data_IF_757441233420
#
_entry.id   IF_757441233420
#
_cell.length_a   1.000
_cell.length_b   1.000
_cell.length_c   1.000
_cell.angle_alpha   90.00
_cell.angle_beta   90.00
_cell.angle_gamma   90.00
#
_symmetry.space_group_name_H-M   'P 1'
#
loop_
_entity.id
_entity.type
_entity.pdbx_description
1 polymer ?
#
# COMPACT_ATOMS: atom_id res chain seq x y z
N UNK A 1 39.27 6.60 38.87
CA UNK A 1 37.69 6.56 38.10
C UNK A 1 38.23 7.53 36.89
N UNK A 2 38.79 7.25 35.55
CA UNK A 2 38.83 7.39 34.83
C UNK A 2 37.74 7.02 33.55
N UNK A 3 36.94 8.53 33.15
CA UNK A 3 35.45 8.28 32.52
C UNK A 3 35.67 7.48 31.35
N UNK A 4 34.90 6.33 30.97
CA UNK A 4 34.82 5.23 30.13
C UNK A 4 33.53 6.53 29.20
N UNK A 5 33.93 7.35 28.13
CA UNK A 5 32.94 7.57 27.15
C UNK A 5 32.78 6.93 26.01
N UNK A 6 32.07 6.47 25.87
CA UNK A 6 30.94 4.94 24.92
C UNK A 6 30.99 6.23 23.87
N UNK A 7 31.68 5.85 22.82
CA UNK A 7 31.50 6.59 21.92
C UNK A 7 29.99 6.04 20.91
N UNK A 8 29.20 6.82 21.09
CA UNK A 8 27.98 5.93 20.02
C UNK A 8 28.11 6.07 18.97
N UNK A 9 29.11 6.68 18.25
CA UNK A 9 29.31 6.40 16.66
C UNK A 9 30.04 4.83 16.39
N UNK A 10 30.39 4.00 16.94
CA UNK A 10 31.25 2.76 16.97
C UNK A 10 30.01 1.48 16.89
N UNK A 11 29.10 1.46 17.37
CA UNK A 11 28.09 0.24 16.99
C UNK A 11 27.13 0.50 15.82
N UNK A 12 27.21 0.88 14.47
CA UNK A 12 26.52 0.76 13.45
C UNK A 12 27.14 1.08 12.57
N UNK A 13 28.19 -0.25 11.96
CA UNK A 13 29.13 0.12 10.86
C UNK A 13 29.00 -1.07 10.92
N UNK A 14 28.82 -2.34 11.33
CA UNK A 14 29.31 -3.35 10.65
C UNK A 14 28.51 -4.00 9.24
N UNK A 15 28.84 -3.89 7.98
CA UNK A 15 28.63 -4.28 6.68
C UNK A 15 28.59 -6.04 6.95
N UNK A 16 27.83 -6.87 7.65
CA UNK A 16 28.34 -8.06 8.22
C UNK A 16 28.14 -9.06 6.58
N UNK A 17 29.35 -9.69 6.62
CA UNK A 17 29.22 -10.70 5.45
C UNK A 17 27.88 -11.98 5.23
N UNK A 18 27.70 -12.41 6.84
CA UNK A 18 26.86 -13.67 6.80
C UNK A 18 25.95 -13.64 7.62
N UNK A 19 24.98 -14.79 7.82
CA UNK A 19 23.65 -14.62 8.11
C UNK A 19 23.59 -15.42 9.86
N UNK A 20 25.03 -15.92 10.04
CA UNK A 20 25.41 -15.94 11.39
C UNK A 20 25.78 -15.13 12.46
N UNK A 21 26.13 -13.80 11.87
CA UNK A 21 26.55 -12.51 12.54
C UNK A 21 24.90 -11.89 12.43
N UNK A 22 23.95 -11.84 11.55
CA UNK A 22 23.09 -11.81 11.76
C UNK A 22 21.92 -12.22 13.35
N UNK A 23 22.24 -13.43 12.85
CA UNK A 23 21.80 -14.27 14.14
C UNK A 23 22.24 -14.00 15.38
N UNK A 24 23.65 -13.49 15.67
CA UNK A 24 24.54 -13.22 16.97
C UNK A 24 23.49 -11.99 17.11
N UNK A 25 23.32 -10.83 16.29
CA UNK A 25 22.99 -9.65 16.66
C UNK A 25 21.48 -9.71 16.77
N UNK A 26 20.95 -10.31 16.76
CA UNK A 26 19.28 -10.81 16.82
C UNK A 26 19.05 -10.80 18.11
N UNK A 27 20.06 -11.60 18.68
CA UNK A 27 20.35 -12.38 19.90
C UNK A 27 20.21 -10.97 20.91
N UNK A 28 21.37 -10.32 20.78
CA UNK A 28 21.98 -8.74 21.59
C UNK A 28 20.92 -8.20 21.35
N UNK A 29 20.21 -7.79 20.44
CA UNK A 29 19.04 -6.85 20.15
C UNK A 29 17.79 -7.63 20.80
N UNK A 30 17.76 -8.56 21.80
CA UNK A 30 16.51 -9.23 21.92
C UNK A 30 15.43 -9.63 21.21
N UNK A 31 15.84 -9.41 19.95
CA UNK A 31 14.52 -9.93 18.60
C UNK A 31 14.62 -11.30 17.80
N UNK A 32 13.81 -11.46 17.10
CA UNK A 32 13.45 -12.30 16.59
C UNK A 32 14.19 -12.40 15.08
N UNK A 33 13.46 -11.12 14.42
CA UNK A 33 13.75 -11.16 13.15
C UNK A 33 14.05 -9.62 12.68
N UNK A 34 15.28 -9.67 11.77
CA UNK A 34 15.44 -8.12 11.42
C UNK A 34 14.20 -8.22 10.34
N UNK A 35 13.48 -6.86 9.53
CA UNK A 35 12.67 -6.78 8.72
C UNK A 35 12.87 -5.28 7.83
N UNK A 36 13.79 -5.68 6.60
CA UNK A 36 13.93 -4.70 6.15
C UNK A 36 12.97 -3.86 5.20
N UNK A 37 12.08 -2.34 4.79
CA UNK A 37 11.57 -1.89 4.00
C UNK A 37 11.91 -0.83 3.67
N UNK A 38 10.76 -0.37 2.15
CA UNK A 38 11.33 0.98 1.03
C UNK A 38 11.43 2.26 2.30
N UNK A 39 10.25 2.42 3.25
CA UNK A 39 10.32 3.66 3.77
C UNK A 39 9.68 3.65 5.03
N UNK A 40 9.68 5.45 5.94
CA UNK A 40 9.03 5.47 7.32
C UNK A 40 7.87 4.76 7.26
N UNK A 41 7.44 5.06 5.73
CA UNK A 41 5.66 4.81 6.22
C UNK A 41 5.46 3.44 6.19
N UNK A 42 6.16 2.54 5.41
CA UNK A 42 6.31 1.01 5.10
C UNK A 42 6.10 0.44 7.06
N UNK A 43 6.89 1.21 7.44
CA UNK A 43 7.20 0.72 8.95
C UNK A 43 5.83 -0.21 9.69
N UNK A 44 4.85 1.22 9.68
CA UNK A 44 3.08 1.51 10.59
C UNK A 44 2.76 0.00 10.02
N UNK A 45 2.54 0.17 8.39
CA UNK A 45 1.91 -0.86 7.72
C UNK A 45 2.44 -2.10 8.38
N UNK A 46 3.71 -2.23 7.51
CA UNK A 46 4.23 -3.76 8.09
C UNK A 46 3.68 -3.94 9.38
N UNK A 47 4.18 -3.68 10.48
CA UNK A 47 4.52 -3.48 11.94
C UNK A 47 2.62 -4.19 11.85
N UNK A 48 1.35 -3.47 12.22
CA UNK A 48 0.79 -3.52 12.01
C UNK A 48 0.28 -5.17 11.39
N UNK A 49 0.23 -5.24 10.24
CA UNK A 49 0.57 -6.46 9.59
C UNK A 49 0.85 -7.87 10.36
N UNK A 50 1.94 -7.22 10.75
CA UNK A 50 3.00 -8.76 12.01
C UNK A 50 2.50 -8.59 13.32
N UNK A 51 2.26 -7.51 13.99
CA UNK A 51 0.90 -7.69 14.71
C UNK A 51 -0.33 -8.27 14.78
N UNK A 52 -1.06 -8.48 13.84
CA UNK A 52 -2.16 -8.79 13.55
C UNK A 52 -2.16 -10.05 13.18
N UNK A 53 -1.09 -10.48 12.52
CA UNK A 53 -0.75 -12.34 12.36
C UNK A 53 0.21 -13.44 12.54
N UNK A 54 1.08 -12.68 13.02
CA UNK A 54 1.84 -13.27 14.02
C UNK A 54 2.42 -12.66 15.37
N UNK A 55 1.53 -12.14 16.34
CA UNK A 55 1.40 -11.29 17.21
C UNK A 55 2.95 -11.52 18.19
N UNK A 56 3.26 -12.93 18.32
CA UNK A 56 4.03 -13.49 19.08
C UNK A 56 5.60 -12.92 18.61
N UNK A 57 5.67 -12.30 17.00
CA UNK A 57 7.41 -12.45 16.61
C UNK A 57 7.55 -11.24 17.15
N UNK A 58 9.11 -11.04 17.85
CA UNK A 58 9.49 -9.74 17.83
C UNK A 58 10.49 -9.30 16.61
N UNK A 59 9.76 -8.44 15.97
CA UNK A 59 10.17 -7.82 14.76
C UNK A 59 10.64 -6.61 14.83
N UNK A 60 12.04 -6.35 14.29
CA UNK A 60 12.58 -4.69 14.29
C UNK A 60 12.41 -4.12 12.84
N UNK A 61 12.05 -3.34 12.78
CA UNK A 61 11.36 -2.92 11.06
C UNK A 61 12.21 -1.56 10.77
N UNK A 62 13.43 -2.32 9.84
CA UNK A 62 14.42 -0.63 9.35
C UNK A 62 14.08 -0.08 7.78
N UNK A 63 13.89 1.30 8.41
CA UNK A 63 13.43 1.66 6.93
C UNK A 63 14.12 2.16 5.63
N UNK A 64 15.88 1.65 5.60
CA UNK A 64 16.47 1.68 4.93
C UNK A 64 17.44 0.80 4.57
N UNK A 65 17.86 0.75 3.43
CA UNK A 65 19.11 -0.56 3.28
C UNK A 65 20.01 -0.63 4.01
N UNK A 66 20.16 -2.21 4.36
CA UNK A 66 21.58 -2.78 5.19
C UNK A 66 22.90 -1.79 4.59
N UNK A 67 23.02 -2.05 3.48
CA UNK A 67 24.18 -1.33 2.91
C UNK A 67 24.59 -0.09 3.29
N UNK A 68 23.70 0.65 3.31
CA UNK A 68 23.24 2.41 3.60
C UNK A 68 22.83 2.69 4.59
N UNK A 69 22.35 3.22 5.60
CA UNK A 69 21.61 3.69 6.32
C UNK A 69 20.55 4.82 5.74
N UNK A 70 20.73 5.57 5.05
CA UNK A 70 20.94 6.86 4.19
C UNK A 70 20.42 6.81 3.07
N UNK A 71 20.13 5.32 2.21
CA UNK A 71 19.50 4.50 1.18
C UNK A 71 18.06 4.21 1.63
N UNK A 72 16.95 4.92 0.81
CA UNK A 72 15.69 4.08 1.05
C UNK A 72 15.24 3.71 -0.47
N UNK A 73 13.83 3.32 -0.75
CA UNK A 73 13.43 2.60 -1.21
C UNK A 73 13.64 1.36 -2.25
N UNK A 74 12.98 1.02 -2.44
CA UNK A 74 12.95 -0.99 -3.22
C UNK A 74 14.29 -1.64 -3.86
N UNK A 75 15.08 -0.43 -4.37
CA UNK A 75 16.03 -0.66 -5.42
C UNK A 75 16.87 -1.09 -4.08
N UNK A 76 17.38 -0.28 -3.13
CA UNK A 76 17.91 -0.18 -2.12
C UNK A 76 17.86 -1.41 -0.75
N UNK A 77 16.91 -2.09 -0.85
CA UNK A 77 16.76 -3.30 -0.16
C UNK A 77 16.54 -4.20 -0.87
N UNK A 78 16.16 -4.46 -1.86
CA UNK A 78 16.81 -5.33 -2.70
C UNK A 78 17.87 -5.68 -3.67
N UNK A 79 19.05 -5.90 -2.32
CA UNK A 79 20.68 -6.12 -3.42
C UNK A 79 20.63 -7.12 -3.32
N UNK A 80 21.62 -7.77 -4.02
CA UNK A 80 21.98 -9.30 -4.22
C UNK A 80 22.28 -9.51 -2.82
N UNK A 81 23.26 -8.84 -2.36
CA UNK A 81 23.49 -9.26 -1.02
C UNK A 81 22.23 -9.43 0.67
N UNK A 82 21.02 -8.63 0.04
CA UNK A 82 19.88 -8.78 0.55
C UNK A 82 19.22 -10.43 0.45
N UNK A 83 18.87 -10.47 -1.00
CA UNK A 83 18.37 -11.10 -1.58
C UNK A 83 18.94 -12.92 -1.25
N UNK A 84 20.54 -12.80 -1.02
CA UNK A 84 21.35 -13.94 -0.70
C UNK A 84 20.99 -14.12 1.11
N UNK A 85 21.26 -13.51 1.77
CA UNK A 85 20.63 -13.34 2.87
C UNK A 85 19.40 -13.36 3.80
N UNK A 86 18.33 -12.99 2.61
CA UNK A 86 16.89 -13.28 3.34
C UNK A 86 16.61 -14.82 3.88
N UNK A 87 16.30 -14.71 4.99
CA UNK A 87 16.10 -16.00 6.10
C UNK A 87 15.65 -15.85 6.97
N UNK A 88 15.31 -17.14 7.59
CA UNK A 88 14.54 -17.44 8.86
C UNK A 88 14.51 -15.95 10.05
N UNK A 89 15.87 -15.53 9.86
CA UNK A 89 16.34 -14.32 11.15
C UNK A 89 15.93 -13.02 10.20
N UNK A 90 16.03 -12.44 8.58
CA UNK A 90 15.90 -11.55 8.02
C UNK A 90 14.99 -11.66 6.77
N UNK A 91 14.40 -10.73 7.31
CA UNK A 91 12.82 -10.63 6.31
C UNK A 91 13.14 -9.29 5.40
N UNK A 92 12.39 -9.24 4.10
CA UNK A 92 12.40 -8.31 3.37
C UNK A 92 10.81 -8.05 2.81
N UNK A 93 10.24 -7.14 2.96
CA UNK A 93 8.94 -6.42 2.91
C UNK A 93 9.01 -5.24 1.54
N UNK A 94 8.13 -5.44 0.71
CA UNK A 94 8.74 -4.37 -0.69
C UNK A 94 7.47 -4.51 -0.97
N UNK A 95 6.68 -3.31 -2.15
CA UNK A 95 5.63 -2.63 -2.72
C UNK A 95 5.69 -3.79 -3.39
N UNK A 96 4.75 -4.45 -4.19
CA UNK A 96 4.73 -5.29 -5.64
C UNK A 96 4.95 -4.44 -6.52
N UNK A 97 4.96 -3.62 -6.91
CA UNK A 97 4.60 -2.57 -8.14
C UNK A 97 3.25 -3.53 -9.18
N UNK A 98 4.15 -4.00 -9.79
CA UNK A 98 3.81 -4.88 -11.00
C UNK A 98 4.37 -5.71 -10.95
N UNK A 99 5.08 -6.66 -10.40
CA UNK A 99 5.65 -7.26 -10.27
C UNK A 99 4.86 -9.17 -9.94
N UNK A 100 4.22 -8.61 -8.88
CA UNK A 100 2.84 -9.74 -8.66
C UNK A 100 2.08 -10.33 -10.08
N UNK A 101 1.46 -9.11 -10.23
CA UNK A 101 1.22 -9.34 -11.91
C UNK A 101 1.90 -10.24 -12.59
N UNK A 102 3.03 -9.37 -12.93
CA UNK A 102 3.92 -10.11 -13.84
C UNK A 102 4.50 -11.34 -13.49
N UNK A 103 4.08 -12.22 -11.95
CA UNK A 103 4.92 -12.93 -12.08
C UNK A 103 6.45 -13.26 -11.62
N UNK A 104 7.31 -12.00 -11.41
CA UNK A 104 8.90 -12.24 -11.80
C UNK A 104 9.40 -12.75 -10.57
N UNK A 105 9.73 -13.98 -11.63
CA UNK A 105 10.37 -15.10 -10.72
C UNK A 105 12.05 -14.29 -10.69
N UNK A 106 12.62 -14.85 -9.99
CA UNK A 106 12.26 -15.66 -8.39
C UNK A 106 11.93 -14.77 -7.18
N UNK A 107 11.43 -13.40 -7.63
CA UNK A 107 11.25 -12.54 -6.29
C UNK A 107 9.89 -12.62 -5.73
N UNK A 108 8.79 -13.09 -6.79
CA UNK A 108 7.87 -13.54 -6.17
C UNK A 108 7.25 -14.51 -5.78
N UNK A 109 8.11 -15.52 -5.57
CA UNK A 109 8.30 -16.78 -5.32
C UNK A 109 9.30 -17.10 -3.87
N UNK A 110 9.85 -16.12 -3.41
CA UNK A 110 10.89 -15.85 -2.56
C UNK A 110 10.29 -16.19 -0.59
N UNK A 111 10.61 -17.05 -0.28
CA UNK A 111 10.05 -17.35 1.06
C UNK A 111 10.04 -16.60 2.01
N UNK A 112 11.13 -15.27 1.71
CA UNK A 112 11.09 -14.22 3.03
C UNK A 112 11.50 -13.07 2.22
N UNK A 113 10.40 -12.95 1.53
CA UNK A 113 10.42 -11.29 0.98
C UNK A 113 8.71 -11.73 0.40
N UNK A 114 7.94 -10.77 1.39
CA UNK A 114 6.56 -9.94 1.59
C UNK A 114 6.48 -8.98 0.54
N UNK A 115 5.56 -9.50 0.08
CA UNK A 115 4.97 -8.13 -1.06
C UNK A 115 3.77 -7.70 -0.80
N UNK A 116 3.52 -6.47 -1.24
CA UNK A 116 2.05 -5.91 -0.78
C UNK A 116 0.90 -6.43 -1.51
N UNK A 117 1.08 -7.24 -2.41
CA UNK A 117 0.21 -7.57 -3.90
C UNK A 117 -0.91 -6.85 -4.54
N UNK A 118 -1.21 -5.90 -3.74
CA UNK A 118 -1.82 -4.40 -4.54
C UNK A 118 -0.23 -3.84 -4.63
N UNK A 119 -0.47 -2.44 -5.70
CA UNK A 119 0.49 -1.76 -6.38
C UNK A 119 1.48 -1.14 -5.02
N UNK A 120 1.29 -0.85 -4.51
CA UNK A 120 2.02 -0.38 -3.15
C UNK A 120 0.84 -0.10 -1.96
N UNK A 121 1.08 -0.52 -0.53
CA UNK A 121 0.96 0.23 0.49
C UNK A 121 -0.30 1.54 0.65
N UNK A 122 -0.26 2.34 -0.26
CA UNK A 122 -1.10 3.44 -0.94
C UNK A 122 -2.44 3.11 -0.82
N UNK A 123 -2.36 2.10 -1.70
CA UNK A 123 -3.44 1.33 -2.26
C UNK A 123 -4.90 0.58 -0.84
N UNK A 124 -4.09 0.15 -0.07
CA UNK A 124 -4.66 -0.49 0.72
C UNK A 124 -5.18 0.88 2.18
N UNK A 125 -5.01 2.05 1.76
CA UNK A 125 -5.26 3.75 2.40
C UNK A 125 -6.74 4.16 2.01
N UNK A 126 -6.99 3.31 0.92
CA UNK A 126 -7.81 3.45 -0.21
C UNK A 126 -9.05 2.95 -0.22
N UNK A 127 -8.93 1.84 0.22
CA UNK A 127 -9.95 0.95 0.63
C UNK A 127 -11.68 1.45 0.32
N UNK A 128 -12.77 1.15 -0.46
CA UNK A 128 -13.87 2.17 -0.70
C UNK A 128 -14.50 2.09 0.68
N UNK A 129 -14.52 0.89 1.82
CA UNK A 129 -15.29 1.29 2.89
C UNK A 129 -14.54 1.81 4.05
N UNK A 130 -13.16 2.10 3.88
CA UNK A 130 -12.59 2.59 4.56
C UNK A 130 -12.84 4.42 4.35
N UNK A 131 -12.69 4.72 3.46
CA UNK A 131 -13.26 6.27 2.85
C UNK A 131 -14.63 6.83 3.29
N UNK A 132 -15.46 5.38 2.78
CA UNK A 132 -17.19 5.94 3.10
C UNK A 132 -16.75 6.29 5.37
N UNK A 133 -16.21 5.60 6.17
CA UNK A 133 -16.43 5.62 7.47
C UNK A 133 -15.58 6.58 7.83
N UNK A 134 -14.71 6.83 6.78
CA UNK A 134 -14.02 8.08 7.49
C UNK A 134 -14.32 9.30 6.86
N UNK A 135 -15.00 9.74 5.56
CA UNK A 135 -16.14 10.55 5.54
C UNK A 135 -17.03 10.85 6.41
N UNK A 136 -18.23 9.46 6.60
CA UNK A 136 -19.29 9.93 7.95
C UNK A 136 -18.37 10.44 9.01
N UNK A 137 -17.61 9.71 9.82
CA UNK A 137 -16.74 10.21 11.07
C UNK A 137 -16.32 11.40 11.04
N UNK A 138 -15.90 12.21 9.75
CA UNK A 138 -15.47 13.57 9.56
C UNK A 138 -16.54 14.55 9.24
N UNK A 139 -17.50 14.32 8.65
CA UNK A 139 -18.79 15.21 8.03
C UNK A 139 -19.83 15.07 8.92
N UNK A 140 -20.38 14.09 9.30
CA UNK A 140 -21.45 13.50 9.83
C UNK A 140 -22.60 14.03 9.01
N UNK A 141 -23.13 13.31 8.12
CA UNK A 141 -23.87 13.36 6.73
C UNK A 141 -25.17 13.48 7.12
N UNK A 142 -26.14 14.10 6.63
CA UNK A 142 -27.72 13.57 6.83
C UNK A 142 -27.87 12.59 6.60
N UNK A 143 -28.40 11.47 7.19
CA UNK A 143 -28.80 9.92 7.26
C UNK A 143 -30.23 10.04 6.07
N UNK A 144 -31.04 11.42 5.94
CA UNK A 144 -31.67 11.32 5.22
C UNK A 144 -31.83 11.87 3.38
N UNK A 145 -30.25 11.84 3.42
CA UNK A 145 -29.74 12.33 1.59
C UNK A 145 -29.10 11.19 1.18
N UNK A 146 -29.36 10.71 0.51
CA UNK A 146 -28.19 9.96 -0.36
C UNK A 146 -26.80 10.35 -0.31
N UNK A 147 -26.45 9.76 0.26
CA UNK A 147 -24.50 9.54 0.37
C UNK A 147 -24.12 9.37 -0.96
N UNK A 148 -23.26 10.14 -1.26
CA UNK A 148 -22.39 9.49 -2.29
C UNK A 148 -21.08 8.47 -1.64
N UNK A 149 -21.49 7.07 -2.69
CA UNK A 149 -21.30 5.84 -2.79
C UNK A 149 -19.62 5.54 -3.07
N UNK A 150 -18.77 5.77 -2.49
CA UNK A 150 -16.89 5.60 -2.79
C UNK A 150 -16.96 3.99 -3.00
N UNK A 151 -17.80 2.93 -3.08
CA UNK A 151 -17.63 1.56 -3.75
C UNK A 151 -18.29 1.51 -5.12
N UNK A 152 -19.35 2.46 -5.29
CA UNK A 152 -19.73 2.28 -7.10
C UNK A 152 -18.94 3.15 -7.39
N UNK A 153 -18.37 4.06 -7.00
CA UNK A 153 -17.14 4.98 -7.93
C UNK A 153 -15.93 3.86 -8.38
N UNK A 154 -15.60 4.05 -7.02
CA UNK A 154 -14.42 2.88 -7.00
C UNK A 154 -14.10 2.11 -8.08
N UNK A 155 -15.51 1.03 -8.22
CA UNK A 155 -15.61 0.03 -9.32
C UNK A 155 -16.16 0.42 -10.29
N UNK A 156 -16.64 2.08 -10.38
CA UNK A 156 -16.50 2.30 -11.96
C UNK A 156 -15.12 2.81 -12.38
N UNK A 157 -14.64 3.42 -11.82
CA UNK A 157 -13.27 3.85 -11.68
C UNK A 157 -12.69 2.56 -13.07
N UNK A 158 -12.61 1.34 -11.61
CA UNK A 158 -11.56 0.69 -12.05
C UNK A 158 -11.96 -0.31 -13.33
N UNK A 159 -13.33 -0.37 -13.67
CA UNK A 159 -13.85 -0.92 -14.73
C UNK A 159 -13.42 -0.05 -15.94
N UNK A 160 -13.23 1.31 -15.84
CA UNK A 160 -12.49 1.91 -17.17
C UNK A 160 -11.27 2.26 -17.12
N UNK A 161 -10.43 1.77 -15.76
CA UNK A 161 -9.20 1.49 -16.35
C UNK A 161 -8.78 0.40 -16.40
N UNK A 162 -9.07 -0.88 -16.13
CA UNK A 162 -9.52 -2.14 -16.33
C UNK A 162 -8.55 -2.66 -17.75
N UNK A 163 -8.95 -1.54 -18.98
CA UNK A 163 -8.35 -2.00 -20.33
C UNK A 163 -6.82 -1.14 -20.45
N UNK A 164 -6.41 0.24 -19.70
CA UNK A 164 -5.34 0.41 -19.82
C UNK A 164 -4.46 0.13 -18.89
N UNK A 165 -4.83 -0.82 -17.46
CA UNK A 165 -3.81 -1.55 -16.83
C UNK A 165 -3.13 -2.70 -17.77
N UNK A 166 -4.00 -3.19 -18.52
CA UNK A 166 -3.66 -4.26 -19.26
C UNK A 166 -1.92 -3.94 -20.52
N UNK A 167 -2.36 -2.68 -20.79
CA UNK A 167 -1.11 -1.80 -21.87
C UNK A 167 -0.06 -1.80 -20.49
N UNK A 168 -0.55 -1.53 -19.25
CA UNK A 168 0.43 -0.66 -18.23
C UNK A 168 1.05 -2.75 -18.00
N UNK A 169 1.01 -3.52 -18.16
CA UNK A 169 1.54 -4.77 -17.89
C UNK A 169 1.90 -4.87 -19.12
N UNK A 170 1.68 -5.10 -20.03
CA UNK A 170 2.40 -5.69 -21.28
C UNK A 170 3.46 -4.82 -21.64
N UNK A 171 3.60 -3.48 -21.54
CA UNK A 171 4.85 -2.55 -21.29
C UNK A 171 5.72 -2.50 -20.38
N UNK A 172 5.29 -3.16 -19.20
CA UNK A 172 6.70 -3.53 -18.04
C UNK A 172 6.76 -5.11 -18.74
N UNK A 173 6.11 -6.12 -18.98
CA UNK A 173 6.70 -6.93 -19.03
C UNK A 173 7.52 -7.13 -20.26
N UNK A 174 7.36 -6.33 -21.53
CA UNK A 174 8.23 -6.09 -22.55
C UNK A 174 9.56 -5.17 -22.11
N UNK A 175 9.42 -4.36 -21.61
CA UNK A 175 10.69 -3.32 -20.22
C UNK A 175 12.03 -4.64 -19.67
N UNK A 176 11.08 -5.50 -18.94
CA UNK A 176 11.42 -6.66 -18.01
C UNK A 176 12.33 -7.69 -19.13
N UNK A 177 11.82 -8.05 -20.01
CA UNK A 177 12.36 -9.36 -20.62
C UNK A 177 13.42 -8.73 -21.71
N UNK A 178 13.40 -6.90 -22.20
CA UNK A 178 14.42 -6.70 -22.62
C UNK A 178 15.84 -6.02 -21.59
N UNK A 179 15.63 -6.01 -20.39
CA UNK A 179 16.77 -5.42 -19.68
C UNK A 179 17.31 -7.19 -19.12
N UNK A 180 16.26 -8.06 -19.39
CA UNK A 180 17.25 -9.53 -19.04
C UNK A 180 17.93 -9.87 -20.13
N UNK A 181 17.79 -9.56 -21.51
CA UNK A 181 18.25 -9.82 -23.10
C UNK A 181 19.74 -8.87 -22.70
N UNK A 182 20.21 -8.23 -22.28
CA UNK A 182 21.25 -7.05 -22.46
C UNK A 182 21.29 -6.80 -23.74
N UNK A 183 20.44 -6.65 -24.52
CA UNK A 183 20.41 -5.91 -26.07
C UNK A 183 20.62 -4.22 -25.42
N UNK A 184 21.75 -3.89 -26.52
CA UNK A 184 22.10 -2.45 -26.31
C UNK A 184 21.29 -1.35 -27.05
N UNK A 185 20.82 -1.82 -27.74
CA UNK A 185 19.04 -0.99 -28.05
C UNK A 185 17.83 -0.95 -27.26
N UNK A 186 18.23 -0.81 -25.73
CA UNK A 186 17.49 -0.12 -25.19
C UNK A 186 16.06 0.96 -25.65
N UNK A 187 15.07 0.55 -25.96
CA UNK A 187 14.07 1.70 -26.17
C UNK A 187 14.05 2.56 -25.07
N UNK A 188 14.77 3.41 -25.11
CA UNK A 188 15.00 4.15 -23.97
C UNK A 188 13.62 5.22 -23.44
N UNK A 189 12.84 5.23 -24.38
CA UNK A 189 11.55 5.83 -24.45
C UNK A 189 10.44 4.85 -23.59
N UNK A 190 10.08 5.29 -22.38
CA UNK A 190 9.15 4.48 -21.43
C UNK A 190 7.95 4.65 -22.22
N UNK A 191 7.30 3.36 -22.53
CA UNK A 191 6.12 3.17 -23.38
C UNK A 191 4.70 3.39 -23.30
N UNK A 192 4.86 4.37 -21.31
CA UNK A 192 3.63 5.24 -20.70
C UNK A 192 4.50 5.87 -19.92
N UNK A 193 4.65 6.99 -20.18
CA UNK A 193 5.03 7.78 -19.02
C UNK A 193 4.37 8.01 -17.56
N UNK A 194 5.23 8.12 -16.92
CA UNK A 194 4.32 8.26 -15.66
C UNK A 194 3.44 9.63 -15.73
N UNK A 195 3.46 10.82 -16.46
CA UNK A 195 3.24 11.88 -16.47
C UNK A 195 1.99 11.76 -17.46
N UNK A 196 1.88 11.28 -18.29
CA UNK A 196 0.96 10.70 -18.97
C UNK A 196 -0.03 9.50 -18.01
N UNK A 197 0.23 9.05 -17.60
CA UNK A 197 -0.34 8.52 -16.43
C UNK A 197 -1.31 8.90 -15.83
N UNK A 198 -0.70 10.33 -15.01
CA UNK A 198 -1.14 11.08 -13.87
C UNK A 198 -2.01 12.20 -15.24
N UNK A 199 -1.44 12.63 -15.91
CA UNK A 199 -2.87 13.30 -17.01
C UNK A 199 -3.99 12.43 -17.39
N UNK A 200 -3.99 11.32 -17.47
CA UNK A 200 -5.00 10.62 -17.48
C UNK A 200 -6.23 10.21 -16.46
N UNK A 201 -5.39 9.80 -15.57
CA UNK A 201 -6.16 8.72 -14.01
C UNK A 201 -6.25 10.16 -13.17
N UNK A 202 -5.85 11.14 -13.02
CA UNK A 202 -5.96 12.35 -11.99
C UNK A 202 -7.47 12.48 -12.08
N UNK A 203 -8.22 12.91 -11.62
CA UNK A 203 -9.24 13.62 -11.19
C UNK A 203 -9.30 15.09 -10.55
N UNK A 204 -10.11 16.02 -11.31
CA UNK A 204 -10.15 17.25 -10.82
C UNK A 204 -11.30 17.08 -10.19
N UNK A 205 -11.10 18.07 -8.63
CA UNK A 205 -11.83 18.58 -7.86
C UNK A 205 -13.27 19.56 -8.62
N UNK A 206 -13.12 20.21 -9.52
CA UNK A 206 -14.62 20.72 -10.46
C UNK A 206 -14.97 19.88 -11.22
N UNK A 207 -14.65 18.80 -11.44
CA UNK A 207 -15.26 17.78 -12.78
C UNK A 207 -16.35 16.79 -11.37
N UNK A 208 -15.62 16.87 -10.03
CA UNK A 208 -17.12 16.16 -8.90
C UNK A 208 -18.23 16.95 -8.50
N UNK A 209 -19.51 16.00 -8.90
CA UNK A 209 -20.56 16.19 -8.81
C UNK A 209 -21.07 15.23 -8.02
N UNK A 210 -21.44 15.41 -6.72
CA UNK A 210 -21.98 14.16 -5.31
C UNK A 210 -23.78 13.79 -6.08
N UNK A 211 -23.90 14.85 -6.61
CA UNK A 211 -25.96 14.40 -6.98
C UNK A 211 -25.96 13.08 -7.95
N UNK A 212 -24.30 12.83 -8.97
CA UNK A 212 -24.64 11.27 -9.08
C UNK A 212 -23.74 10.73 -9.41
N UNK A 213 -23.22 10.82 -8.17
CA UNK A 213 -22.01 9.54 -7.76
C UNK A 213 -20.65 10.00 -8.67
N UNK A 214 -20.71 11.54 -8.84
CA UNK A 214 -19.57 11.80 -9.84
C UNK A 214 -19.34 10.80 -11.09
N UNK A 215 -20.67 10.69 -11.31
CA UNK A 215 -20.89 10.28 -13.34
C UNK A 215 -20.01 10.80 -14.12
N UNK A 216 -19.75 11.89 -13.99
CA UNK A 216 -19.23 13.11 -15.11
C UNK A 216 -17.68 12.64 -14.91
N UNK A 217 -17.52 12.69 -13.75
CA UNK A 217 -15.47 12.20 -13.39
C UNK A 217 -15.44 10.65 -14.13
N UNK A 218 -15.99 9.80 -14.00
CA UNK A 218 -16.18 8.60 -14.86
C UNK A 218 -16.43 9.31 -16.60
N UNK A 219 -16.95 9.06 -17.02
CA UNK A 219 -17.02 9.99 -18.33
C UNK A 219 -16.39 10.13 -18.76
N UNK A 220 -15.17 11.59 -18.61
CA UNK A 220 -14.35 12.61 -18.41
C UNK A 220 -13.02 10.98 -18.66
N UNK A 221 -12.87 10.81 -17.31
CA UNK A 221 -11.66 9.14 -17.21
C UNK A 221 -12.18 8.61 -18.47
N UNK A 222 -13.03 7.90 -18.72
CA UNK A 222 -13.14 6.98 -20.25
C UNK A 222 -12.89 7.31 -21.36
N UNK A 223 -12.77 8.73 -21.90
CA UNK A 223 -12.81 9.15 -22.98
C UNK A 223 -10.96 9.36 -22.49
N UNK A 224 -10.34 9.78 -21.65
CA UNK A 224 -8.98 10.05 -21.15
C UNK A 224 -8.18 8.75 -21.49
N UNK A 225 -8.73 7.62 -21.14
CA UNK A 225 -8.27 6.29 -21.38
C UNK A 225 -8.27 5.57 -22.93
N UNK A 226 -9.49 5.86 -23.31
CA UNK A 226 -9.54 5.93 -24.71
C UNK A 226 -8.93 6.17 -25.33
N UNK A 227 -8.86 7.74 -25.39
CA UNK A 227 -7.79 8.21 -25.78
C UNK A 227 -6.14 8.27 -26.09
N UNK A 228 -5.81 7.49 -24.94
CA UNK A 228 -4.31 7.17 -24.72
C UNK A 228 -4.06 6.02 -25.18
N UNK A 229 -5.03 4.96 -24.84
CA UNK A 229 -5.14 3.92 -25.86
C UNK A 229 -5.33 3.83 -27.46
N UNK A 230 -5.44 4.70 -28.08
CA UNK A 230 -5.79 4.99 -29.60
C UNK A 230 -4.63 5.66 -29.93
N UNK A 231 -3.79 6.28 -29.00
CA UNK A 231 -2.55 6.51 -29.23
C UNK A 231 -1.41 5.55 -29.30
N UNK A 232 -1.38 4.49 -28.52
CA UNK A 232 -0.91 3.59 -28.15
C UNK A 232 -0.97 2.86 -29.56
N UNK A 233 -1.86 2.56 -29.72
CA UNK A 233 -2.21 1.30 -30.90
C UNK A 233 -2.22 2.37 -32.00
N UNK A 234 -1.67 3.03 -32.11
CA UNK A 234 -1.57 4.14 -33.29
C UNK A 234 0.22 4.47 -33.54
N UNK A 235 0.73 3.98 -32.62
CA UNK A 235 2.26 4.09 -32.14
C UNK A 235 3.12 2.79 -32.36
N UNK A 236 2.29 2.04 -31.52
CA UNK A 236 2.93 0.22 -32.04
C UNK A 236 2.04 -0.13 -32.56
N UNK A 237 2.34 -1.08 -33.60
CA UNK A 237 2.07 -2.24 -34.27
C UNK A 237 1.87 -3.14 -33.68
N UNK A 238 0.97 -4.41 -33.58
CA UNK A 238 0.66 -5.31 -33.27
C UNK A 238 0.44 -5.83 -31.83
N UNK A 239 0.11 -5.30 -30.56
CA UNK A 239 0.41 -4.83 -29.47
C UNK A 239 -0.89 -6.66 -29.01
N UNK A 240 -0.23 -7.46 -28.77
CA UNK A 240 -0.88 -8.57 -28.10
C UNK A 240 -1.08 -8.86 -26.76
N UNK A 241 -2.41 -8.90 -26.08
CA UNK A 241 -2.48 -8.90 -24.57
C UNK A 241 -2.96 -10.26 -24.31
N UNK A 242 -3.02 -10.98 -24.95
CA UNK A 242 -3.78 -12.62 -24.62
C UNK A 242 -2.51 -13.20 -23.06
N UNK A 243 -1.66 -13.31 -23.45
CA UNK A 243 -0.65 -13.52 -22.31
C UNK A 243 -0.74 -12.25 -20.69
N UNK A 244 -1.46 -11.29 -21.22
CA UNK A 244 -1.75 -10.39 -19.81
C UNK A 244 -3.28 -11.09 -19.39
N UNK A 245 -3.95 -11.00 -20.26
CA UNK A 245 -5.56 -11.72 -19.80
C UNK A 245 -5.29 -12.83 -19.30
N UNK A 246 -3.82 -13.94 -19.52
CA UNK A 246 -3.80 -15.25 -19.31
C UNK A 246 -3.40 -14.86 -17.68
N UNK A 247 -2.69 -14.19 -17.25
CA UNK A 247 -1.76 -13.78 -16.24
C UNK A 247 -3.13 -13.07 -15.13
N UNK A 248 -4.11 -12.23 -15.35
CA UNK A 248 -4.75 -11.65 -14.77
C UNK A 248 -5.92 -12.77 -14.90
N UNK A 249 -6.51 -13.49 -15.15
CA UNK A 249 -7.37 -14.77 -15.26
C UNK A 249 -6.42 -15.73 -14.03
N UNK A 250 -5.57 -15.67 -14.29
CA UNK A 250 -5.20 -17.22 -13.25
C UNK A 250 -4.59 -16.35 -11.78
N UNK A 251 -4.63 -14.73 -11.82
CA UNK A 251 -4.79 -14.02 -10.08
C UNK A 251 -6.15 -13.69 -9.84
N UNK A 252 -6.99 -14.30 -11.00
CA UNK A 252 -8.90 -14.34 -9.94
C UNK A 252 -8.66 -12.90 -10.63
N UNK A 253 -8.10 -11.70 -11.21
CA UNK A 253 -8.28 -10.26 -11.10
C UNK A 253 -9.26 -9.97 -11.82
N UNK A 254 -10.23 -9.21 -10.95
CA UNK A 254 -11.31 -8.50 -12.10
C UNK A 254 -11.90 -6.87 -12.05
N UNK A 255 -12.57 -6.83 -13.29
CA UNK A 255 -12.40 -5.51 -13.85
C UNK A 255 -12.69 -4.38 -13.00
N UNK A 256 -13.68 -5.09 -11.54
CA UNK A 256 -14.33 -4.34 -10.47
C UNK A 256 -13.11 -3.67 -9.22
N UNK A 257 -11.63 -3.92 -9.48
CA UNK A 257 -10.68 -4.44 -8.59
C UNK A 257 -9.41 -3.39 -8.84
N UNK A 258 -9.54 -3.20 -10.22
CA UNK A 258 -7.96 -2.55 -10.52
C UNK A 258 -7.39 -1.61 -10.05
N UNK A 259 -8.03 -0.86 -8.74
CA UNK A 259 -7.85 -0.09 -8.42
C UNK A 259 -6.35 -0.41 -7.47
N UNK A 260 -6.77 -1.56 -6.92
CA UNK A 260 -5.61 -2.32 -6.06
C UNK A 260 -4.30 -1.97 -7.01
N UNK A 261 -4.61 -2.76 -8.20
CA UNK A 261 -3.17 -2.79 -9.02
C UNK A 261 -2.67 -1.61 -9.54
N UNK A 262 -3.56 -0.44 -9.90
CA UNK A 262 -3.14 1.02 -10.52
C UNK A 262 -2.00 1.92 -9.20
N UNK A 263 -0.90 2.57 -10.12
CA UNK A 263 -0.19 3.46 -9.10
C UNK A 263 -0.21 3.72 -7.74
N UNK A 264 -0.26 3.41 -7.14
CA UNK A 264 -1.01 3.75 -5.59
C UNK A 264 -0.63 5.71 -4.92
N UNK A 265 0.93 6.36 -5.43
CA UNK A 265 0.63 7.41 -5.50
C UNK A 265 -0.54 8.21 -6.32
N UNK A 266 -0.69 7.82 -7.40
CA UNK A 266 -1.78 8.61 -8.20
C UNK A 266 -2.94 8.28 -7.71
N UNK A 267 -3.10 6.89 -7.19
CA UNK A 267 -4.60 6.72 -6.78
C UNK A 267 -4.84 6.90 -5.24
N UNK A 268 -4.28 7.59 -4.42
CA UNK A 268 -3.65 8.42 -3.10
C UNK A 268 -4.32 9.74 -3.37
N UNK A 269 -3.00 10.23 -4.50
CA UNK A 269 -3.03 11.95 -3.67
C UNK A 269 -3.65 12.30 -5.14
N UNK A 270 -3.76 11.67 -5.89
CA UNK A 270 -4.50 12.14 -7.60
C UNK A 270 -5.98 11.79 -7.97
N UNK A 271 -6.91 10.77 -6.65
CA UNK A 271 -8.14 10.40 -6.64
C UNK A 271 -8.68 10.41 -5.48
N UNK A 272 -8.14 9.34 -4.14
CA UNK A 272 -8.73 9.56 -3.18
C UNK A 272 -9.17 10.54 -2.34
N UNK A 273 -7.72 11.47 -2.61
CA UNK A 273 -7.69 12.46 -1.53
C UNK A 273 -8.41 13.89 -2.09
N UNK A 274 -8.64 14.34 -3.39
CA UNK A 274 -9.59 14.75 -4.28
C UNK A 274 -10.85 14.72 -4.06
N UNK A 275 -11.20 13.55 -4.14
CA UNK A 275 -12.48 12.97 -3.90
C UNK A 275 -12.89 13.27 -2.02
N UNK A 276 -12.33 12.88 -1.46
CA UNK A 276 -12.12 13.01 0.19
C UNK A 276 -12.45 14.50 0.68
N UNK A 277 -11.80 15.25 0.11
CA UNK A 277 -11.54 16.54 0.39
C UNK A 277 -12.99 17.40 0.28
N UNK A 278 -13.43 16.78 -1.39
CA UNK A 278 -15.14 17.31 -2.21
C UNK A 278 -16.02 16.64 -1.64
N UNK A 279 -16.13 15.51 -1.33
CA UNK A 279 -17.57 14.88 -0.62
C UNK A 279 -17.11 15.34 1.07
N UNK A 280 -15.88 15.57 1.66
CA UNK A 280 -16.45 15.79 2.64
C UNK A 280 -16.68 17.63 2.99
N UNK A 281 -15.80 18.32 2.52
CA UNK A 281 -16.90 19.64 2.21
C UNK A 281 -17.88 20.45 1.88
N UNK A 282 -18.90 19.18 0.88
CA UNK A 282 -19.87 19.25 0.13
C UNK A 282 -21.26 18.53 1.76
N UNK A 283 -21.02 17.75 1.98
CA UNK A 283 -21.72 17.11 3.58
C UNK A 283 -21.60 18.13 4.63
N UNK A 284 -20.09 18.83 4.76
CA UNK A 284 -19.81 20.07 6.11
C UNK A 284 -21.21 20.88 5.66
N UNK A 285 -20.67 21.41 4.25
CA UNK A 285 -21.56 22.65 4.00
C UNK A 285 -23.15 22.17 3.66
N UNK A 286 -23.78 21.58 3.68
CA UNK A 286 -25.00 20.69 3.20
C UNK A 286 -25.72 20.84 4.92
N UNK A 287 -24.46 20.44 6.15
CA UNK A 287 -24.93 19.96 7.48
C UNK A 287 -25.14 21.66 8.04
N UNK A 288 -24.19 22.63 7.21
CA UNK A 288 -23.91 24.04 8.01
C UNK A 288 -25.36 24.41 6.96
N UNK A 289 -26.02 24.46 5.77
CA UNK A 289 -27.05 24.77 5.51
C UNK A 289 -28.20 24.43 6.21
N UNK A 290 -28.53 22.95 6.45
CA UNK A 290 -29.82 22.51 6.89
C UNK A 290 -29.83 23.11 8.13
N UNK A 291 -28.85 23.10 9.39
CA UNK A 291 -28.50 24.18 10.44
C UNK A 291 -29.57 25.94 10.33
N UNK A 292 -28.94 26.50 8.86
CA UNK A 292 -29.15 27.79 8.78
C UNK A 292 -30.86 28.06 8.43
N UNK A 293 -31.54 26.88 8.04
CA UNK A 293 -32.96 26.77 7.32
C UNK A 293 -33.64 26.67 8.37
N UNK A 294 -32.88 26.18 9.21
CA UNK A 294 -33.93 25.45 11.13
C UNK A 294 -34.72 27.00 11.71
N UNK A 295 -35.21 26.82 12.62
CA UNK A 295 -36.28 27.43 13.94
C UNK A 295 -34.83 27.91 14.88
N UNK A 296 -34.19 29.21 14.93
CA UNK A 296 -32.93 29.18 15.52
C UNK A 296 -33.81 29.11 17.37
N UNK A 297 -33.69 27.88 18.21
CA UNK A 297 -33.85 27.66 19.26
C UNK A 297 -32.64 27.72 19.96
N UNK A 298 -32.87 27.63 21.42
CA UNK A 298 -31.38 26.97 22.25
C UNK A 298 -31.17 26.03 21.98
N UNK A 299 -32.04 24.94 21.98
CA UNK A 299 -32.05 23.53 21.54
C UNK A 299 -30.78 23.08 20.21
N UNK A 300 -31.19 24.05 19.48
CA UNK A 300 -30.35 23.96 18.21
C UNK A 300 -29.33 24.61 17.90
N UNK A 301 -29.14 25.72 18.75
CA UNK A 301 -27.65 26.38 18.94
C UNK A 301 -26.80 25.78 19.76
N UNK A 302 -27.09 24.59 20.63
CA UNK A 302 -26.78 23.72 21.45
C UNK A 302 -25.87 22.31 20.61
N UNK A 303 -26.59 22.00 19.73
CA UNK A 303 -26.65 20.86 18.15
C UNK A 303 -25.96 21.52 17.31
N UNK A 304 -25.53 22.56 17.14
CA UNK A 304 -24.87 23.19 16.28
C UNK A 304 -23.40 23.31 16.76
N UNK A 305 -23.23 23.49 17.94
CA UNK A 305 -21.60 23.50 18.54
C UNK A 305 -21.53 22.39 18.64
N UNK A 306 -22.28 21.57 19.36
CA UNK A 306 -22.04 19.85 19.75
C UNK A 306 -21.18 19.07 17.96
N UNK A 307 -22.16 19.70 16.74
CA UNK A 307 -21.54 19.38 15.74
C UNK A 307 -19.91 20.06 15.44
N UNK A 308 -19.97 21.27 15.27
CA UNK A 308 -18.78 22.04 15.51
C UNK A 308 -17.42 21.62 16.17
N UNK A 309 -18.24 20.72 17.63
CA UNK A 309 -16.78 20.58 18.54
C UNK A 309 -16.68 19.15 17.64
N UNK A 310 -17.23 18.45 17.72
CA UNK A 310 -16.82 16.84 16.90
C UNK A 310 -16.14 17.23 15.63
N UNK A 311 -15.92 17.98 14.84
CA UNK A 311 -15.36 18.00 13.04
C UNK A 311 -13.96 19.02 13.86
N UNK A 312 -14.17 19.59 14.96
CA UNK A 312 -13.01 20.64 15.16
C UNK A 312 -11.38 19.82 14.66
N UNK A 313 -11.21 18.83 15.26
CA UNK A 313 -9.86 18.36 15.64
C UNK A 313 -9.92 16.97 14.60
N UNK A 314 -11.05 17.06 13.61
CA UNK A 314 -10.97 15.93 12.92
C UNK A 314 -10.28 15.94 11.85
N UNK A 315 -9.06 15.58 11.28
CA UNK A 315 -8.12 15.93 10.50
C UNK A 315 -8.66 14.20 9.57
N UNK A 316 -8.94 14.19 8.30
CA UNK A 316 -9.06 13.10 7.58
C UNK A 316 -8.51 12.89 6.78
N UNK A 317 -7.33 13.31 6.31
CA UNK A 317 -6.62 12.84 6.09
C UNK A 317 -5.20 12.17 6.78
N UNK A 318 -4.78 12.36 8.28
CA UNK A 318 -4.46 11.70 8.98
C UNK A 318 -5.06 10.63 9.20
N UNK A 319 -6.45 10.19 9.60
CA UNK A 319 -7.05 9.35 9.11
C UNK A 319 -7.08 7.90 8.21
N UNK A 320 -7.04 8.79 7.28
CA UNK A 320 -6.59 8.06 5.62
C UNK A 320 -5.65 7.38 5.82
N UNK A 321 -4.41 7.93 6.15
CA UNK A 321 -2.84 7.23 6.24
C UNK A 321 -2.94 6.18 7.12
N UNK A 322 -4.10 5.85 8.05
CA UNK A 322 -4.10 4.59 8.81
C UNK A 322 -5.68 3.94 7.92
N UNK A 323 -5.80 4.92 7.19
CA UNK A 323 -7.10 3.66 6.39
C UNK A 323 -6.92 2.05 5.90
N UNK A 324 -6.02 1.72 5.51
CA UNK A 324 -5.38 0.36 5.62
C UNK A 324 -6.03 -0.44 7.20
N UNK A 325 -5.87 0.02 8.13
CA UNK A 325 -6.36 -0.58 9.04
C UNK A 325 -7.90 -1.51 8.92
N UNK A 326 -8.38 -0.87 8.24
CA UNK A 326 -9.75 -1.10 7.87
C UNK A 326 -9.79 -2.55 7.05
N UNK A 327 -9.07 -3.10 6.32
CA UNK A 327 -7.98 -4.27 5.45
C UNK A 327 -8.06 -5.38 6.35
N UNK A 328 -7.04 -4.98 7.41
CA UNK A 328 -6.80 -6.05 8.23
C UNK A 328 -7.45 -6.31 9.70
N UNK A 329 -8.78 -5.14 9.84
CA UNK A 329 -9.72 -6.00 10.57
C UNK A 329 -11.76 -6.76 9.67
N UNK A 330 -11.25 -6.21 8.00
CA UNK A 330 -12.40 -6.42 6.92
C UNK A 330 -11.71 -7.37 6.19
N UNK A 331 -10.79 -8.64 6.57
CA UNK A 331 -10.18 -9.17 5.11
C UNK A 331 -10.83 -9.44 4.02
N UNK A 332 -11.80 -9.71 3.99
CA UNK A 332 -13.20 -10.02 2.88
C UNK A 332 -13.58 -8.82 1.84
N UNK A 333 -12.89 -8.03 2.54
CA UNK A 333 -13.21 -6.64 2.01
C UNK A 333 -11.81 -5.90 0.95
N UNK A 334 -10.63 -6.88 1.20
CA UNK A 334 -9.23 -6.61 0.72
C UNK A 334 -8.30 -7.46 0.27
N UNK A 335 -9.24 -8.02 -0.90
CA UNK A 335 -8.15 -9.59 -1.14
C UNK A 335 -6.84 -9.25 -1.01
N UNK A 336 -5.64 -8.39 -1.73
CA UNK A 336 -4.68 -8.28 -1.44
C UNK A 336 -3.95 -8.88 0.04
N UNK A 337 -4.64 -8.25 1.18
CA UNK A 337 -3.94 -8.22 2.46
C UNK A 337 -4.28 -10.07 2.82
N UNK A 338 -5.24 -10.63 2.54
CA UNK A 338 -5.89 -12.09 2.29
C UNK A 338 -4.33 -12.99 1.86
N UNK A 339 -3.23 -12.63 0.86
CA UNK A 339 -2.28 -12.76 0.22
C UNK A 339 -1.50 -12.70 1.63
N UNK A 340 -1.54 -11.49 2.07
CA UNK A 340 -0.25 -11.11 2.91
C UNK A 340 -0.51 -11.98 4.07
N UNK A 341 -1.64 -12.21 5.14
CA UNK A 341 -1.78 -12.77 6.00
C UNK A 341 -1.50 -14.45 5.97
N UNK A 342 -1.91 -15.37 4.55
CA UNK A 342 -1.59 -16.48 4.03
C UNK A 342 0.41 -16.32 3.80
N UNK A 343 0.70 -15.77 3.81
CA UNK A 343 2.75 -15.80 3.61
C UNK A 343 2.62 -15.31 4.96
N UNK A 344 2.54 -14.50 5.98
CA UNK A 344 2.80 -14.17 7.24
C UNK A 344 2.49 -15.61 8.10
N UNK A 345 1.37 -15.86 7.94
CA UNK A 345 1.07 -17.01 8.55
C UNK A 345 2.01 -18.51 8.67
N UNK A 346 2.39 -18.18 7.14
CA UNK A 346 3.01 -19.60 6.40
C UNK A 346 4.15 -19.85 6.88
N UNK A 347 4.94 -18.18 7.22
CA UNK A 347 6.39 -17.81 7.70
C UNK A 347 6.28 -18.55 9.11
N UNK A 348 5.38 -17.56 9.36
CA UNK A 348 4.81 -17.81 11.59
C UNK A 348 4.87 -19.60 11.51
N UNK A 349 4.06 -20.45 11.31
CA UNK A 349 3.27 -21.79 11.31
C UNK A 349 4.32 -22.53 11.16
N UNK A 350 5.13 -22.41 9.59
CA UNK A 350 5.63 -23.40 8.25
C UNK A 350 7.13 -23.57 9.17
N UNK A 351 7.11 -22.96 10.46
CA UNK A 351 8.74 -23.83 11.34
C UNK A 351 9.92 -23.09 10.63
N UNK A 352 9.74 -21.65 9.88
CA UNK A 352 11.05 -20.94 9.20
C UNK A 352 11.53 -19.98 9.97
N UNK A 353 11.23 -20.05 10.92
CA UNK A 353 11.73 -18.86 12.28
C UNK A 353 12.31 -20.07 13.25
N UNK A 354 13.61 -19.39 14.07
CA UNK A 354 15.00 -19.90 14.46
C UNK A 354 14.01 -20.59 15.89
N UNK A 355 13.40 -21.72 16.23
CA UNK A 355 12.95 -22.17 17.15
C UNK A 355 13.91 -21.34 18.52
N UNK A 356 13.23 -20.51 19.28
CA UNK A 356 13.62 -19.94 20.45
C UNK A 356 14.22 -20.93 21.45
N UNK A 357 15.31 -21.17 21.81
CA UNK A 357 15.44 -21.71 22.89
C UNK A 357 14.77 -21.98 24.26
N UNK A 358 14.05 -23.12 24.53
CA UNK A 358 13.74 -23.17 25.35
C UNK A 358 15.48 -22.96 26.56
N UNK A 359 15.21 -21.94 27.55
CA UNK A 359 16.30 -21.93 28.08
C UNK A 359 16.07 -22.79 29.33
N UNK A 360 16.49 -24.24 29.04
CA UNK A 360 16.99 -25.13 30.06
C UNK A 360 17.23 -24.26 30.95
N UNK A 361 16.45 -23.84 32.23
CA UNK A 361 17.29 -23.18 33.53
C UNK A 361 18.06 -24.51 34.21
N UNK A 362 19.45 -24.55 33.92
CA UNK A 362 20.27 -25.78 34.56
C UNK A 362 20.34 -25.13 36.23
N UNK A 363 19.67 -24.58 36.82
CA UNK A 363 19.64 -24.39 37.92
C UNK A 363 19.04 -25.05 38.93
N UNK A 364 18.80 -26.13 38.55
CA UNK A 364 18.08 -27.64 38.98
C UNK A 364 19.14 -28.95 39.54
N UNK A 365 20.42 -28.68 38.88
CA UNK A 365 21.27 -29.97 39.06
C UNK A 365 22.19 -29.21 40.24
N UNK A 366 21.94 -28.69 41.25
CA UNK A 366 22.71 -28.88 42.40
C UNK A 366 21.76 -28.86 43.79
N UNK A 367 20.66 -30.04 44.07
CA UNK A 367 20.46 -30.56 45.03
C UNK A 367 20.24 -31.70 45.22
N UNK A 368 22.15 -32.60 45.36
CA UNK A 368 22.23 -34.12 45.56
C UNK A 368 23.40 -33.96 46.86
#
# INVERSE_FOLDING_TARGET
>A
MKDLKIDDATLLDNDFPDIDDRNAENIQLDMDIACYVEGMDDVHFWKDVFDTFAPELNIIFYPYSRDNHFKSGKKSILTEHNLKNAGASLILCVDSDLEYLLKNEPLVSHPYIFHTYSYSIENYKISPKALARIADKTAYPDTNTPSFSFVDFIKAYSKVTYPLLRYILYFEKRKQAQMASKQDEAISEPLVSKNDLKSVLCIKASEIDLTDNAHEVITGLKNRVADLIDKINQKYTHIDLTQIDSLLSELNITEEETYWYLNGHIMYDCVAKILMGKVISEYRQEKRKWFKLQEQTEILKAKQKEYRNCIKNMDWETLMNDGYMYCLISLNNCPPIQKIKQDVEDYWLGGRIPKKRVIINLNQAVAK
#
